data_IF_182435449663
#
_entry.id   IF_182435449663
#
_cell.length_a   1.000
_cell.length_b   1.000
_cell.length_c   1.000
_cell.angle_alpha   90.00
_cell.angle_beta   90.00
_cell.angle_gamma   90.00
#
_symmetry.space_group_name_H-M   'P 1'
#
loop_
_entity.id
_entity.type
_entity.pdbx_description
1 polymer ?
#
# COMPACT_ATOMS: atom_id res chain seq x y z
N UNK A 1 9.19 20.86 10.39
CA UNK A 1 9.26 19.36 9.66
C UNK A 1 8.92 19.58 8.67
N UNK A 2 9.82 18.89 7.45
CA UNK A 2 9.15 18.14 6.33
C UNK A 2 8.06 17.71 6.29
N UNK A 3 7.20 17.34 5.70
CA UNK A 3 5.73 17.23 5.51
C UNK A 3 6.65 15.56 5.31
N UNK A 4 5.46 14.72 5.50
CA UNK A 4 5.93 12.94 5.10
C UNK A 4 5.12 13.19 3.91
N UNK A 5 6.04 13.12 2.42
CA UNK A 5 5.33 13.06 1.51
C UNK A 5 5.81 11.45 0.78
N UNK A 6 6.44 10.54 1.00
CA UNK A 6 6.88 9.18 0.62
C UNK A 6 6.59 8.02 1.28
N UNK A 7 5.84 7.13 0.85
CA UNK A 7 5.51 5.81 1.69
C UNK A 7 6.10 4.37 0.76
N UNK A 8 6.55 3.23 1.58
CA UNK A 8 6.73 2.56 1.34
C UNK A 8 6.48 0.89 1.59
N UNK A 9 5.76 0.23 0.69
CA UNK A 9 4.55 -0.70 0.54
C UNK A 9 5.77 -2.10 0.98
N UNK A 10 5.97 -2.80 1.61
CA UNK A 10 6.98 -3.68 1.36
C UNK A 10 5.64 -5.25 0.93
N UNK A 11 5.70 -6.11 -0.19
CA UNK A 11 5.01 -7.39 -0.76
C UNK A 11 5.80 -8.21 -1.20
N UNK A 12 6.96 -7.90 -1.25
CA UNK A 12 7.61 -9.21 -2.22
C UNK A 12 7.74 -10.72 -1.30
N UNK A 13 6.62 -11.07 -0.25
CA UNK A 13 6.61 -12.43 -0.04
C UNK A 13 5.58 -12.85 -0.46
N UNK A 14 6.05 -14.44 -0.84
CA UNK A 14 5.43 -15.59 -1.65
C UNK A 14 4.51 -15.76 -1.14
N UNK A 15 3.62 -15.30 -0.06
CA UNK A 15 2.30 -15.54 0.10
C UNK A 15 2.08 -16.89 0.63
N UNK A 16 3.04 -17.67 0.91
CA UNK A 16 2.68 -19.03 1.40
C UNK A 16 1.48 -19.41 2.55
N UNK A 17 1.09 -18.83 3.05
CA UNK A 17 -0.10 -18.38 3.74
C UNK A 17 -1.72 -18.75 3.39
N UNK A 18 -1.49 -18.05 2.22
CA UNK A 18 -2.39 -18.20 1.31
C UNK A 18 -3.00 -19.19 0.15
N UNK A 19 -1.54 -19.99 -0.46
CA UNK A 19 -1.12 -21.16 -1.00
C UNK A 19 -2.45 -22.13 -1.10
N UNK A 20 -3.58 -22.50 -2.07
CA UNK A 20 -2.46 -22.02 -3.16
C UNK A 20 -3.38 -20.86 -4.12
N UNK A 21 -4.39 -20.04 -3.61
CA UNK A 21 -5.23 -18.83 -4.25
C UNK A 21 -3.37 -17.89 -4.75
N UNK A 22 -2.17 -18.08 -4.17
CA UNK A 22 -1.17 -16.93 -4.52
C UNK A 22 -0.40 -17.62 -5.60
N UNK A 23 -0.97 -19.02 -6.00
CA UNK A 23 -0.05 -19.65 -7.64
C UNK A 23 -0.68 -18.63 -8.39
N UNK A 24 -1.80 -18.12 -8.38
CA UNK A 24 -2.74 -17.57 -9.40
C UNK A 24 -2.73 -15.84 -9.67
N UNK A 25 -2.67 -15.61 -7.94
CA UNK A 25 -3.13 -14.20 -8.12
C UNK A 25 -1.93 -13.63 -6.75
N UNK A 26 -1.11 -12.40 -6.82
CA UNK A 26 -0.71 -12.13 -5.83
C UNK A 26 -1.42 -11.41 -4.19
N UNK A 27 -0.67 -11.73 -3.21
CA UNK A 27 -1.74 -11.59 -2.34
C UNK A 27 -2.25 -10.54 -1.83
N UNK A 28 -1.63 -9.41 -2.01
CA UNK A 28 -1.42 -8.29 -2.17
C UNK A 28 -2.85 -7.62 -3.24
N UNK A 29 -2.79 -8.43 -4.26
CA UNK A 29 -4.13 -8.43 -5.33
C UNK A 29 -5.44 -8.94 -4.97
N UNK A 30 -5.77 -9.54 -3.74
CA UNK A 30 -6.71 -10.11 -3.41
C UNK A 30 -7.56 -9.47 -2.80
N UNK A 31 -9.18 -9.38 -3.61
CA UNK A 31 -10.25 -8.53 -3.13
C UNK A 31 -11.01 -8.56 -2.04
N UNK A 32 -10.74 -7.42 -1.38
CA UNK A 32 -11.90 -7.37 -0.08
C UNK A 32 -12.87 -6.19 -0.36
N UNK A 33 -13.97 -6.43 0.39
CA UNK A 33 -15.09 -5.23 0.00
C UNK A 33 -14.40 -4.09 1.40
N UNK A 34 -13.79 -3.04 0.70
CA UNK A 34 -14.30 -1.86 0.74
C UNK A 34 -15.42 -1.12 2.21
N UNK A 35 -15.35 -0.14 3.07
CA UNK A 35 -16.22 0.43 3.72
C UNK A 35 -17.39 1.35 3.06
N UNK A 36 -16.73 1.40 1.47
CA UNK A 36 -17.70 1.93 0.73
C UNK A 36 -18.77 0.92 -0.62
N UNK A 37 -18.18 0.17 -0.10
CA UNK A 37 -19.06 -1.30 -0.68
C UNK A 37 -18.23 -2.03 -1.74
N UNK A 38 -17.26 -0.86 -2.65
CA UNK A 38 -16.52 -1.64 -3.39
C UNK A 38 -15.32 -2.66 -3.16
N UNK A 39 -15.48 -3.41 -4.12
CA UNK A 39 -14.24 -4.52 -4.25
C UNK A 39 -13.02 -4.28 -4.58
N UNK A 40 -11.84 -3.96 -3.70
CA UNK A 40 -10.80 -3.33 -4.26
C UNK A 40 -9.75 -4.48 -3.57
N UNK A 41 -8.56 -4.63 -3.83
CA UNK A 41 -7.29 -5.09 -3.64
C UNK A 41 -6.74 -4.38 -2.41
N UNK A 42 -6.26 -5.74 -1.87
CA UNK A 42 -5.73 -4.94 -0.25
C UNK A 42 -4.88 -4.08 -0.83
N UNK A 43 -3.88 -3.92 -2.02
CA UNK A 43 -2.53 -3.21 -1.74
C UNK A 43 -3.39 -1.61 -2.24
N UNK A 44 -4.73 -1.13 -2.86
CA UNK A 44 -5.24 -0.36 -3.18
C UNK A 44 -5.85 0.61 -2.07
N UNK A 45 -6.53 -0.38 -0.94
CA UNK A 45 -6.92 0.16 0.03
C UNK A 45 -5.27 1.11 1.10
N UNK A 46 -4.21 0.19 1.05
CA UNK A 46 -3.42 0.34 1.80
C UNK A 46 -2.78 1.64 1.07
N UNK A 47 -2.34 2.00 -0.28
CA UNK A 47 -2.27 2.90 -1.27
C UNK A 47 -3.18 4.50 -0.40
N UNK A 48 -4.27 3.93 -0.78
CA UNK A 48 -4.97 5.01 -0.30
C UNK A 48 -5.28 5.41 1.17
N UNK A 49 -5.22 4.54 1.94
CA UNK A 49 -4.60 4.89 3.41
C UNK A 49 -3.21 5.82 3.25
N UNK A 50 -2.06 5.63 2.66
CA UNK A 50 -0.98 6.60 3.05
C UNK A 50 -1.26 7.75 1.54
N UNK A 51 -2.42 8.22 0.85
CA UNK A 51 -2.54 9.17 0.02
C UNK A 51 -3.82 9.70 1.42
N UNK A 52 -3.95 9.13 1.56
CA UNK A 52 -4.63 10.13 2.78
C UNK A 52 -4.31 10.72 3.97
N UNK A 53 -3.10 10.40 4.14
CA UNK A 53 -2.25 10.84 5.37
C UNK A 53 -1.79 12.22 4.44
N UNK A 54 -1.38 12.32 3.44
CA UNK A 54 -1.09 13.56 2.61
C UNK A 54 0.36 12.63 1.80
N UNK A 55 0.52 12.21 1.34
CA UNK A 55 1.70 11.26 0.80
C UNK A 55 1.46 11.36 -0.25
N UNK A 56 2.74 11.87 -1.30
CA UNK A 56 2.97 11.80 -2.87
C UNK A 56 2.95 10.55 -3.48
N UNK A 57 4.25 10.36 -2.82
CA UNK A 57 4.61 8.94 -4.23
C UNK A 57 4.95 8.06 -3.25
N UNK A 58 4.46 6.17 -3.60
CA UNK A 58 4.36 5.31 -2.58
C UNK A 58 5.11 4.36 -3.75
N UNK A 59 6.02 3.52 -2.78
CA UNK A 59 7.19 2.93 -3.34
C UNK A 59 6.65 1.39 -2.86
N UNK A 60 6.43 0.12 -3.63
CA UNK A 60 6.27 -0.90 -3.76
C UNK A 60 7.01 -1.65 -3.66
N UNK A 61 7.60 -2.23 -3.03
CA UNK A 61 8.48 -3.40 -2.87
C UNK A 61 8.43 -4.61 -3.15
N UNK A 62 8.68 -5.22 -4.35
CA UNK A 62 7.97 -6.33 -4.95
C UNK A 62 9.51 -7.16 -5.30
N UNK A 63 8.54 -8.56 -5.54
CA UNK A 63 9.71 -9.33 -6.50
C UNK A 63 9.46 -9.11 -8.08
N UNK A 64 10.05 -9.44 -8.86
CA UNK A 64 9.96 -9.48 -10.36
C UNK A 64 8.37 -9.65 -10.61
N UNK A 65 8.46 -10.81 -10.52
CA UNK A 65 7.02 -11.14 -11.05
C UNK A 65 5.73 -10.86 -10.47
N UNK A 66 5.96 -10.17 -9.41
CA UNK A 66 4.58 -9.22 -8.71
C UNK A 66 4.66 -7.80 -9.59
N UNK A 67 5.40 -7.05 -9.79
CA UNK A 67 5.58 -5.81 -10.58
C UNK A 67 4.60 -5.45 -11.81
N UNK A 68 4.76 -6.83 -12.83
CA UNK A 68 3.74 -6.44 -14.10
C UNK A 68 1.79 -6.51 -13.58
N UNK A 69 1.23 -7.55 -12.85
CA UNK A 69 0.22 -7.28 -12.62
C UNK A 69 -0.59 -6.76 -11.64
N UNK A 70 0.03 -6.05 -10.63
CA UNK A 70 0.34 -4.73 -10.04
C UNK A 70 0.26 -3.56 -10.96
N UNK A 71 1.24 -3.02 -12.02
CA UNK A 71 1.38 -2.16 -12.66
C UNK A 71 -0.57 -2.38 -13.52
N UNK A 72 -0.38 -3.35 -14.51
CA UNK A 72 -1.62 -3.51 -15.24
C UNK A 72 -3.22 -3.37 -14.13
N UNK A 73 -3.12 -3.53 -12.79
CA UNK A 73 -3.84 -3.45 -12.04
C UNK A 73 -4.45 -2.02 -12.02
N UNK A 74 -3.49 -0.79 -12.15
CA UNK A 74 -3.25 0.46 -11.78
C UNK A 74 -3.26 1.00 -13.08
N UNK A 75 -2.94 0.42 -14.02
CA UNK A 75 -2.66 1.38 -15.66
C UNK A 75 -3.08 0.58 -16.44
N UNK A 76 -3.43 -0.33 -16.14
CA UNK A 76 -4.02 -1.01 -17.42
C UNK A 76 -5.28 -0.91 -18.31
N UNK A 77 -5.40 -1.06 -19.47
CA UNK A 77 -6.40 -1.14 -20.34
C UNK A 77 -7.96 -1.41 -19.88
N UNK A 78 -8.80 -0.32 -19.97
CA UNK A 78 -10.05 -0.82 -19.78
C UNK A 78 -11.47 -0.70 -20.40
N UNK A 79 -11.81 -1.53 -20.47
CA UNK A 79 -12.75 -1.84 -21.50
C UNK A 79 -14.23 -0.99 -21.95
N UNK A 80 -14.32 -0.19 -22.73
CA UNK A 80 -14.80 0.74 -23.13
C UNK A 80 -16.43 0.64 -22.53
N UNK A 81 -16.93 -0.84 -22.25
CA UNK A 81 -18.60 -0.61 -22.23
C UNK A 81 -18.47 -0.99 -20.14
N UNK A 82 -17.09 -0.66 -19.72
CA UNK A 82 -17.12 -0.04 -18.23
C UNK A 82 -16.81 1.46 -18.18
N UNK A 83 -16.04 2.01 -19.15
CA UNK A 83 -16.11 3.42 -19.12
C UNK A 83 -17.36 4.29 -19.30
N UNK A 84 -18.25 3.51 -20.09
CA UNK A 84 -19.50 3.99 -20.19
C UNK A 84 -20.75 4.08 -19.16
N UNK A 85 -20.49 3.80 -18.51
CA UNK A 85 -21.28 3.31 -17.22
C UNK A 85 -20.15 4.65 -16.03
N UNK A 86 -20.89 6.06 -15.67
CA UNK A 86 -19.95 6.79 -14.81
C UNK A 86 -19.81 6.41 -13.72
N UNK A 87 -20.21 6.03 -12.94
CA UNK A 87 -19.88 5.55 -11.32
C UNK A 87 -18.21 4.49 -11.62
N UNK A 88 -17.95 3.26 -12.83
CA UNK A 88 -16.95 3.00 -12.97
C UNK A 88 -16.11 3.75 -13.89
N UNK A 89 -16.39 4.33 -14.27
CA UNK A 89 -15.31 5.28 -15.01
C UNK A 89 -14.37 6.18 -13.89
N UNK A 90 -15.07 6.71 -12.88
CA UNK A 90 -14.48 7.52 -12.18
C UNK A 90 -13.57 6.52 -10.99
N UNK A 91 -13.85 5.34 -11.26
CA UNK A 91 -12.82 4.35 -10.67
C UNK A 91 -12.15 4.27 -11.19
N UNK A 92 -12.42 3.99 -12.56
CA UNK A 92 -10.74 3.58 -13.39
C UNK A 92 -9.82 4.92 -13.56
N UNK A 93 -10.37 6.45 -13.67
CA UNK A 93 -9.40 7.06 -13.27
C UNK A 93 -8.85 7.36 -12.32
N UNK A 94 -9.65 7.29 -10.76
CA UNK A 94 -8.74 7.00 -9.93
C UNK A 94 -7.65 5.99 -9.79
N UNK A 95 -7.84 4.96 -10.61
CA UNK A 95 -6.72 3.77 -10.83
C UNK A 95 -5.23 4.47 -11.14
N UNK A 96 -6.22 4.75 -12.49
CA UNK A 96 -4.66 5.85 -13.18
C UNK A 96 -4.06 7.03 -12.53
N UNK A 97 -5.06 7.61 -11.52
CA UNK A 97 -4.22 8.73 -11.14
C UNK A 97 -3.25 8.33 -9.55
N UNK A 98 -3.86 7.17 -9.16
CA UNK A 98 -2.88 5.95 -8.16
C UNK A 98 -1.50 5.70 -8.90
N UNK A 99 -1.86 5.09 -9.67
CA UNK A 99 -1.08 4.52 -10.91
C UNK A 99 0.31 5.55 -10.63
N UNK A 100 0.06 7.22 -11.40
CA UNK A 100 0.86 7.72 -11.30
C UNK A 100 2.15 8.47 -10.04
N UNK A 101 1.48 7.63 -9.13
CA UNK A 101 2.69 7.47 -8.08
C UNK A 101 3.30 6.97 -7.74
N UNK A 102 2.93 5.87 -8.14
CA UNK A 102 3.67 4.57 -7.54
C UNK A 102 5.12 4.52 -8.39
N UNK A 103 6.03 3.88 -7.45
CA UNK A 103 7.30 3.25 -7.65
C UNK A 103 7.65 2.03 -7.52
N UNK A 104 8.47 1.18 -7.92
CA UNK A 104 9.16 -0.01 -7.53
C UNK A 104 10.07 -0.14 -7.06
N UNK A 105 10.57 -1.17 -6.55
CA UNK A 105 12.19 -1.21 -5.81
C UNK A 105 11.91 -2.92 -5.87
N UNK A 106 12.64 -3.18 -6.38
CA UNK A 106 12.85 -4.54 -6.79
C UNK A 106 13.41 -5.80 -5.50
N UNK A 107 12.93 -6.57 -4.64
CA UNK A 107 13.64 -7.62 -3.66
C UNK A 107 13.42 -9.14 -4.44
N UNK A 108 14.91 -8.91 -4.94
CA UNK A 108 14.69 -10.77 -5.49
C UNK A 108 14.71 -11.81 -4.59
N UNK A 109 15.35 -11.54 -3.52
CA UNK A 109 15.15 -12.65 -2.24
C UNK A 109 14.53 -12.18 -1.16
N UNK A 110 13.40 -13.15 -0.91
CA UNK A 110 12.81 -12.75 0.67
C UNK A 110 13.94 -12.92 2.07
N UNK A 111 14.87 -11.96 2.21
CA UNK A 111 15.71 -11.61 3.13
C UNK A 111 15.19 -11.03 4.38
N UNK A 112 13.45 -11.09 4.11
CA UNK A 112 12.55 -10.60 5.43
C UNK A 112 12.83 -9.27 5.48
N UNK A 113 12.03 -8.19 6.23
CA UNK A 113 11.72 -6.96 6.28
C UNK A 113 12.58 -5.68 5.96
N UNK A 114 13.54 -6.03 7.01
CA UNK A 114 14.74 -4.70 6.64
C UNK A 114 15.25 -4.71 5.48
N UNK A 115 15.68 -6.14 4.82
CA UNK A 115 15.58 -6.06 3.60
C UNK A 115 15.04 -5.52 2.46
N UNK A 116 13.87 -5.94 2.56
CA UNK A 116 12.77 -4.75 1.80
C UNK A 116 12.43 -3.39 2.10
N UNK A 117 12.61 -3.13 3.26
CA UNK A 117 13.04 -1.65 3.17
C UNK A 117 13.73 -0.89 2.89
N UNK A 118 15.39 -2.01 2.94
CA UNK A 118 16.85 -1.66 2.49
C UNK A 118 16.36 -0.99 0.65
N UNK A 119 15.62 -2.07 0.75
CA UNK A 119 15.76 -1.87 -1.39
C UNK A 119 15.09 -0.92 -1.87
N UNK A 120 14.34 0.09 -1.14
CA UNK A 120 13.37 1.14 -1.54
C UNK A 120 14.32 2.47 -0.66
N UNK A 121 16.16 2.22 -0.61
CA UNK A 121 16.42 3.18 -0.07
C UNK A 121 17.24 4.46 -1.05
N UNK A 122 16.61 4.40 -2.43
CA UNK A 122 17.31 5.18 -2.97
C UNK A 122 16.05 5.94 -3.78
N UNK A 123 14.68 5.23 -3.38
CA UNK A 123 13.49 5.63 -3.70
C UNK A 123 13.07 6.94 -2.44
N UNK A 124 13.75 6.10 -1.34
CA UNK A 124 13.52 7.32 0.00
C UNK A 124 14.92 8.81 0.34
N UNK A 125 15.69 8.22 -0.75
CA UNK A 125 16.90 9.63 -0.51
C UNK A 125 16.95 10.32 -0.01
N UNK A 126 17.42 9.78 1.44
CA UNK A 126 17.72 9.99 2.78
C UNK A 126 16.19 11.25 3.05
N UNK A 127 15.33 10.92 2.97
CA UNK A 127 13.57 11.67 3.49
C UNK A 127 13.24 10.70 4.03
N UNK A 128 12.47 11.22 4.99
CA UNK A 128 11.40 10.50 6.10
C UNK A 128 10.16 9.92 5.29
N UNK A 129 10.05 8.92 5.70
CA UNK A 129 9.32 7.92 4.80
C UNK A 129 8.20 7.46 5.84
N UNK A 130 6.41 6.99 5.08
CA UNK A 130 6.17 6.38 5.72
C UNK A 130 6.18 4.49 5.42
N UNK A 131 6.07 3.89 6.42
CA UNK A 131 6.00 2.50 6.31
C UNK A 131 4.59 1.52 6.26
N UNK A 132 3.91 1.12 5.54
CA UNK A 132 2.54 1.01 5.49
C UNK A 132 3.47 -1.13 5.08
N UNK A 133 2.40 -2.04 6.02
CA UNK A 133 2.47 -3.40 6.04
C UNK A 133 2.01 -4.15 4.80
N UNK A 134 2.01 -4.62 3.86
CA UNK A 134 1.62 -5.13 2.90
C UNK A 134 0.51 -5.92 2.74
N UNK A 135 -0.06 -6.97 4.36
CA UNK A 135 -0.90 -7.36 4.46
C UNK A 135 -1.69 -7.27 5.36
N UNK A 136 -1.58 -5.97 5.92
CA UNK A 136 -2.38 -5.32 6.87
C UNK A 136 -3.02 -4.05 6.62
N UNK A 137 -4.50 -4.00 6.92
CA UNK A 137 -5.50 -3.34 6.52
C UNK A 137 -5.68 -2.76 8.27
N UNK A 138 -5.55 -0.96 7.74
CA UNK A 138 -5.41 -0.29 8.59
C UNK A 138 -6.61 0.85 8.62
N UNK A 139 -8.11 0.11 9.82
CA UNK A 139 -9.33 0.67 9.73
C UNK A 139 -9.53 1.34 11.12
N UNK A 140 -9.69 3.00 10.99
CA UNK A 140 -9.79 4.05 12.22
C UNK A 140 -11.52 3.84 12.33
N UNK A 141 -11.15 3.80 13.55
CA UNK A 141 -13.11 4.01 14.18
C UNK A 141 -13.32 5.42 14.62
N UNK A 142 -12.58 6.32 13.91
CA UNK A 142 -12.55 7.32 13.62
C UNK A 142 -12.53 8.43 12.64
N UNK A 143 -12.41 9.51 12.26
CA UNK A 143 -11.99 10.43 11.51
C UNK A 143 -10.24 11.54 12.35
N UNK A 144 -9.06 11.24 12.52
CA UNK A 144 -8.77 10.96 10.85
C UNK A 144 -8.35 9.54 10.97
N UNK A 145 -7.56 8.74 9.50
CA UNK A 145 -7.24 7.39 9.27
C UNK A 145 -5.87 7.35 10.60
N UNK A 146 -5.82 6.24 10.28
CA UNK A 146 -4.30 5.76 11.23
C UNK A 146 -3.05 6.20 10.56
N UNK A 147 -3.14 6.10 9.32
CA UNK A 147 -2.07 6.81 8.71
C UNK A 147 -1.54 8.35 8.61
N UNK A 148 -3.08 9.24 8.87
CA UNK A 148 -2.86 10.25 9.30
C UNK A 148 -2.62 10.49 10.75
N UNK A 149 -2.98 9.74 11.54
CA UNK A 149 -2.48 9.96 13.67
C UNK A 149 -1.28 9.97 13.20
N UNK A 150 -0.56 9.02 12.60
CA UNK A 150 1.08 8.94 12.88
C UNK A 150 1.68 10.19 12.23
N UNK A 151 1.11 10.67 10.95
CA UNK A 151 2.31 11.48 10.53
C UNK A 151 1.57 12.82 11.30
N UNK A 152 0.28 13.01 11.87
CA UNK A 152 0.30 14.26 12.95
C UNK A 152 1.24 14.05 14.46
N UNK A 153 1.49 12.65 14.91
CA UNK A 153 2.46 12.49 15.55
C UNK A 153 3.51 13.21 15.77
N UNK A 154 3.89 12.01 14.31
CA UNK A 154 5.79 12.94 13.85
C UNK A 154 5.78 13.68 13.60
N UNK A 155 4.97 15.26 13.36
CA UNK A 155 4.61 16.35 13.21
C UNK A 155 5.30 16.89 14.43
N UNK A 156 4.72 16.18 15.64
CA UNK A 156 4.67 17.01 16.59
C UNK A 156 6.08 16.55 17.76
N UNK A 157 6.16 15.09 17.35
CA UNK A 157 7.72 15.09 17.98
C UNK A 157 8.71 14.77 17.48
N UNK A 158 8.87 14.53 15.49
CA UNK A 158 9.56 14.73 15.06
C UNK A 158 10.80 13.72 14.76
N UNK A 159 10.83 12.45 15.51
CA UNK A 159 11.14 11.19 15.86
C UNK A 159 10.27 10.28 15.18
N UNK A 160 11.49 8.87 15.28
CA UNK A 160 10.32 8.00 14.47
C UNK A 160 9.24 7.48 15.27
N UNK A 161 7.76 7.46 14.64
CA UNK A 161 6.88 6.92 15.65
C UNK A 161 5.96 5.66 15.22
N UNK A 162 6.11 4.51 15.58
CA UNK A 162 5.22 3.32 15.29
C UNK A 162 3.72 3.45 15.98
N UNK A 163 2.76 2.51 14.45
CA UNK A 163 1.34 2.06 15.77
C UNK A 163 1.57 1.26 16.45
N UNK A 164 1.08 1.23 17.36
CA UNK A 164 0.70 -0.26 18.47
C UNK A 164 -0.55 -0.51 18.48
N UNK A 165 -1.09 -1.90 18.43
CA UNK A 165 -2.56 -2.63 18.66
C UNK A 165 -2.41 -2.89 20.09
N UNK A 166 -3.64 -2.93 20.85
CA UNK A 166 -3.42 -3.79 21.78
C UNK A 166 -3.79 -5.01 22.12
N UNK A 167 -2.96 -6.26 22.62
CA UNK A 167 -3.06 -7.15 22.52
C UNK A 167 -3.31 -7.77 23.79
N UNK A 168 -4.28 -8.17 24.32
CA UNK A 168 -4.19 -8.82 24.91
C UNK A 168 -2.91 -10.11 25.79
N UNK A 169 -2.39 -9.78 26.62
CA UNK A 169 -1.06 -10.83 26.98
C UNK A 169 -1.27 -12.52 26.81
N UNK A 170 -2.45 -12.69 27.10
CA UNK A 170 -2.91 -14.08 26.03
C UNK A 170 -2.50 -14.71 24.83
N UNK A 171 -2.78 -13.31 24.06
CA UNK A 171 -2.10 -13.67 22.67
C UNK A 171 -0.63 -13.44 22.52
N UNK A 172 0.00 -13.10 23.12
CA UNK A 172 1.75 -12.61 22.59
C UNK A 172 2.17 -14.39 23.12
#
# INVERSE_FOLDING_TARGET
>A
MKPIQKAVIPIAGYGTRLFPATKAVPKALFPIIAQDGIAKPVIQLIIEEALSAGVEAVCIVAQPQQVDPITDYFSGTVADAILEKAELAVQADRLVEIGQRLHFAIQEKPEGFGHAIYCARDFAAGESVMILLGDHLYISESEPSCAKQLVDVYSQVGQSVTSLDLCPESEL
#
